data_IF_026213622889
#
_entry.id   IF_026213622889
#
_cell.length_a   1.000
_cell.length_b   1.000
_cell.length_c   1.000
_cell.angle_alpha   90.00
_cell.angle_beta   90.00
_cell.angle_gamma   90.00
#
_symmetry.space_group_name_H-M   'P 1'
#
loop_
_entity.id
_entity.type
_entity.pdbx_description
1 polymer ?
#
# COMPACT_ATOMS: atom_id res chain seq x y z
N UNK A 1 -16.30 3.70 -38.60
CA UNK A 1 -16.30 4.12 -37.26
C UNK A 1 -14.77 3.22 -36.56
N UNK A 2 -13.86 4.50 -36.35
CA UNK A 2 -12.70 3.25 -35.76
C UNK A 2 -13.70 2.93 -33.89
N UNK A 3 -13.04 1.30 -33.83
CA UNK A 3 -13.22 1.34 -32.30
C UNK A 3 -12.91 1.60 -31.57
N UNK A 4 -13.32 2.26 -30.09
CA UNK A 4 -12.35 2.58 -29.18
C UNK A 4 -11.93 1.51 -28.72
N UNK A 5 -11.00 1.39 -28.36
CA UNK A 5 -10.06 0.30 -27.46
C UNK A 5 -10.03 0.69 -26.58
N UNK A 6 -10.67 0.56 -25.10
CA UNK A 6 -10.28 0.96 -23.81
C UNK A 6 -9.41 -0.13 -23.26
N UNK A 7 -7.79 0.18 -22.95
CA UNK A 7 -6.82 -0.53 -22.63
C UNK A 7 -7.09 -0.28 -21.04
N UNK A 8 -7.92 -1.72 -20.59
CA UNK A 8 -7.85 -1.83 -18.92
C UNK A 8 -6.64 -1.17 -18.45
N UNK A 9 -7.35 -0.39 -17.56
CA UNK A 9 -6.47 0.61 -15.99
C UNK A 9 -5.89 -0.73 -15.10
N UNK A 10 -4.80 -0.83 -15.47
CA UNK A 10 -3.76 -1.28 -14.27
C UNK A 10 -3.53 -0.52 -13.00
N UNK A 11 -3.53 -0.73 -12.01
CA UNK A 11 -3.55 -0.37 -10.75
C UNK A 11 -2.20 -1.13 -10.50
N UNK A 12 -1.50 -0.02 -9.96
CA UNK A 12 0.14 -0.39 -9.27
C UNK A 12 -0.10 -0.23 -8.00
N UNK A 13 0.18 -1.58 -7.31
CA UNK A 13 0.51 -1.16 -5.77
C UNK A 13 2.39 -1.94 -4.77
N UNK A 14 2.61 -1.61 -4.04
CA UNK A 14 3.77 -1.36 -3.23
C UNK A 14 3.53 -2.32 -2.27
N UNK A 15 4.70 -3.17 -1.97
CA UNK A 15 5.19 -3.66 -0.38
C UNK A 15 5.57 -3.07 0.01
N UNK A 16 5.41 -2.54 1.83
CA UNK A 16 6.16 -1.66 2.71
C UNK A 16 7.24 -1.49 2.85
N UNK A 17 7.75 -3.01 2.29
CA UNK A 17 9.22 -3.11 2.90
C UNK A 17 10.14 -1.92 2.42
N UNK A 18 10.19 -1.27 1.52
CA UNK A 18 11.15 -0.24 0.88
C UNK A 18 11.09 1.06 2.24
N UNK A 19 9.89 0.96 3.01
CA UNK A 19 10.03 1.86 4.45
C UNK A 19 10.46 1.11 5.92
N UNK A 20 9.92 0.01 6.00
CA UNK A 20 10.27 -1.08 6.81
C UNK A 20 10.21 -2.26 6.22
N UNK A 21 11.27 -3.35 7.23
CA UNK A 21 11.52 -4.36 7.15
C UNK A 21 11.10 -5.38 8.41
N UNK A 22 10.03 -6.70 8.28
CA UNK A 22 9.65 -7.07 9.08
C UNK A 22 10.58 -8.28 9.66
N UNK A 23 11.37 -8.68 8.94
CA UNK A 23 12.19 -9.70 9.21
C UNK A 23 13.70 -9.02 9.83
N UNK A 24 14.04 -8.10 9.62
CA UNK A 24 15.17 -7.27 9.89
C UNK A 24 14.48 -5.56 10.35
N UNK A 25 14.41 -5.76 11.50
CA UNK A 25 13.56 -4.42 12.67
C UNK A 25 14.80 -3.26 12.12
N UNK A 26 15.80 -3.37 12.31
CA UNK A 26 16.51 -2.54 12.07
C UNK A 26 16.63 -1.71 10.74
N UNK A 27 16.12 -2.28 9.99
CA UNK A 27 15.75 -1.42 8.71
C UNK A 27 14.65 -0.77 8.20
N UNK A 28 14.47 0.17 9.25
CA UNK A 28 13.17 1.10 8.98
C UNK A 28 11.98 0.76 10.47
N UNK A 29 12.20 -0.19 11.01
CA UNK A 29 11.60 -0.62 11.93
C UNK A 29 10.57 0.98 12.65
N UNK A 30 11.63 2.19 13.28
CA UNK A 30 11.07 3.42 13.37
C UNK A 30 9.98 3.89 12.45
N UNK A 31 9.88 3.72 11.12
CA UNK A 31 9.09 4.71 10.21
C UNK A 31 7.72 4.37 10.30
N UNK A 32 6.85 5.03 10.66
CA UNK A 32 5.69 4.92 10.78
C UNK A 32 4.87 4.58 9.29
N UNK A 33 3.86 3.61 9.86
CA UNK A 33 3.35 3.28 8.71
C UNK A 33 2.37 3.96 7.66
N UNK A 34 2.22 5.60 8.31
CA UNK A 34 1.50 6.75 8.08
C UNK A 34 2.43 7.45 6.82
N UNK A 35 3.74 7.61 7.49
CA UNK A 35 4.75 7.74 6.38
C UNK A 35 4.67 6.96 4.73
N UNK A 36 5.14 5.71 4.94
CA UNK A 36 4.89 4.65 4.21
C UNK A 36 3.70 5.42 2.84
N UNK A 37 2.21 5.30 3.70
CA UNK A 37 1.23 5.92 2.73
C UNK A 37 1.11 7.14 2.44
N UNK A 38 1.95 8.01 2.97
CA UNK A 38 1.73 9.42 2.70
C UNK A 38 2.59 9.68 1.54
N UNK A 39 3.99 8.40 1.32
CA UNK A 39 4.78 8.92 0.52
C UNK A 39 4.52 8.00 -0.58
N UNK A 40 4.06 6.87 -0.10
CA UNK A 40 3.35 5.79 -1.39
C UNK A 40 2.54 6.52 -2.42
N UNK A 41 1.71 6.77 -1.80
CA UNK A 41 0.67 8.11 -2.55
C UNK A 41 1.23 9.19 -3.65
N UNK A 42 1.97 10.01 -2.85
CA UNK A 42 2.95 11.06 -3.59
C UNK A 42 3.65 10.45 -4.49
N UNK A 43 4.47 9.20 -4.50
CA UNK A 43 4.80 8.81 -5.64
C UNK A 43 3.85 8.27 -7.08
N UNK A 44 2.59 7.98 -6.53
CA UNK A 44 1.59 7.33 -7.33
C UNK A 44 0.98 6.18 -7.22
N UNK A 45 1.84 5.30 -6.18
CA UNK A 45 1.12 3.69 -6.26
C UNK A 45 -0.52 4.12 -5.58
N UNK A 46 -1.31 3.17 -6.33
CA UNK A 46 -2.97 3.00 -6.07
C UNK A 46 -3.31 2.24 -4.48
N UNK A 47 -2.20 1.57 -4.00
CA UNK A 47 -2.43 0.91 -2.83
C UNK A 47 -1.02 -0.14 -2.26
N UNK A 48 -0.82 -0.91 -1.36
CA UNK A 48 -0.64 -1.29 -0.43
C UNK A 48 -0.66 -2.66 -0.14
N UNK A 49 0.61 -3.47 -0.15
CA UNK A 49 0.42 -4.94 0.57
C UNK A 49 0.32 -5.03 2.29
N UNK A 50 0.20 -5.99 2.69
CA UNK A 50 0.24 -5.77 4.16
C UNK A 50 1.57 -6.38 4.48
N UNK A 51 1.91 -5.69 5.82
CA UNK A 51 3.14 -5.55 6.81
C UNK A 51 2.62 -5.80 8.14
N UNK A 52 3.81 -6.09 8.75
CA UNK A 52 3.26 -6.11 10.65
C UNK A 52 3.07 -4.81 11.33
N UNK A 53 3.00 -3.66 10.04
CA UNK A 53 2.19 -2.50 10.71
C UNK A 53 0.93 -2.02 10.55
N UNK A 54 0.07 -3.25 9.65
CA UNK A 54 -0.67 -2.76 9.52
C UNK A 54 -1.76 -3.44 10.06
N UNK A 55 -3.04 -2.88 10.79
CA UNK A 55 -4.06 -3.55 11.84
C UNK A 55 -4.63 -5.24 11.02
N UNK A 56 -4.93 -5.88 12.05
CA UNK A 56 -5.24 -7.48 11.87
C UNK A 56 -6.62 -7.45 11.33
N UNK A 57 -7.65 -6.74 11.54
CA UNK A 57 -8.76 -6.97 11.10
C UNK A 57 -8.99 -6.24 9.70
N UNK A 58 -9.92 -6.86 8.77
CA UNK A 58 -10.31 -5.86 7.69
C UNK A 58 -10.87 -4.30 8.04
N UNK A 59 -11.46 -3.78 8.68
CA UNK A 59 -12.16 -2.61 9.39
C UNK A 59 -10.69 -1.58 9.58
N UNK A 60 -9.98 -1.90 10.61
CA UNK A 60 -8.87 -1.78 10.73
C UNK A 60 -8.12 -1.35 9.64
N UNK A 61 -7.31 -2.30 8.93
CA UNK A 61 -7.09 -2.10 7.85
C UNK A 61 -7.86 -1.13 6.41
N UNK A 62 -8.94 -1.16 6.27
CA UNK A 62 -9.74 0.08 5.61
C UNK A 62 -10.00 1.28 6.01
N UNK A 63 -9.63 1.33 7.72
CA UNK A 63 -9.95 2.95 7.98
C UNK A 63 -8.16 3.50 8.07
N UNK A 64 -7.08 2.69 7.91
CA UNK A 64 -5.83 3.58 7.45
C UNK A 64 -5.55 3.62 6.31
N UNK A 65 -6.18 3.14 5.54
CA UNK A 65 -5.89 3.35 3.98
C UNK A 65 -6.77 4.76 3.48
N UNK A 66 -7.87 4.40 4.02
CA UNK A 66 -8.68 5.53 3.16
C UNK A 66 -8.17 7.06 3.11
N UNK A 67 -7.67 7.32 4.62
CA UNK A 67 -7.21 8.87 4.08
C UNK A 67 -6.59 9.08 3.00
N UNK A 68 -5.75 8.48 2.66
CA UNK A 68 -4.54 7.95 1.28
C UNK A 68 -5.18 7.32 0.05
N UNK A 69 -6.94 7.65 0.09
CA UNK A 69 -7.37 7.12 -1.38
C UNK A 69 -6.55 5.99 -1.64
N UNK A 70 -5.99 4.66 -0.52
CA UNK A 70 -5.29 3.61 -1.63
C UNK A 70 -6.16 2.54 -1.13
N UNK A 71 -5.87 1.16 -1.87
CA UNK A 71 -5.92 0.01 -1.62
C UNK A 71 -5.51 -0.52 -0.77
N UNK A 72 -5.91 -1.72 -0.30
CA UNK A 72 -5.33 -2.90 -0.20
C UNK A 72 -5.01 -3.81 -1.29
N UNK A 73 -4.07 -3.98 -1.73
CA UNK A 73 -3.26 -5.08 -3.06
C UNK A 73 -3.30 -6.42 -2.78
N UNK A 74 -2.70 -7.00 -1.67
CA UNK A 74 -2.10 -8.39 -1.34
C UNK A 74 -1.82 -8.53 0.13
N UNK A 75 -1.32 -9.45 1.01
CA UNK A 75 0.06 -9.61 1.88
C UNK A 75 -0.60 -11.01 2.30
N UNK A 76 0.73 -11.43 3.03
CA UNK A 76 1.45 -12.50 3.19
C UNK A 76 0.83 -12.87 4.64
N UNK A 77 0.55 -14.23 4.67
CA UNK A 77 -0.42 -14.90 6.22
C UNK A 77 1.00 -15.11 7.20
#
# INVERSE_FOLDING_TARGET
MPVSISTPRIRIGINPISWSNDDLPALGGETPLSTALSEGKAIGYEGFELNGKFPKDAKGVGDVLRPYDLALVSGWY
#
